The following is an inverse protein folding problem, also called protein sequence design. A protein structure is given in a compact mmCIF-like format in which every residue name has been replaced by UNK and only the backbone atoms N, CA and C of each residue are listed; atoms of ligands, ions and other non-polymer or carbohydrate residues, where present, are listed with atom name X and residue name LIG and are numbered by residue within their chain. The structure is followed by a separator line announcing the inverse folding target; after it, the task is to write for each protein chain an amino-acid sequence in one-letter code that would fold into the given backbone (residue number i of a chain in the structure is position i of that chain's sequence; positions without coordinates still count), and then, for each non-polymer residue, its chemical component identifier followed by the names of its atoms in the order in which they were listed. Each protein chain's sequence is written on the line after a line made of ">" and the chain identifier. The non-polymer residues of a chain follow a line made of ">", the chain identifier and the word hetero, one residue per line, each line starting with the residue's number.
data_IF_831797588285
#
_entry.id   IF_831797588285
#
_cell.length_a   1.000
_cell.length_b   1.000
_cell.length_c   1.000
_cell.angle_alpha   90.00
_cell.angle_beta   90.00
_cell.angle_gamma   90.00
#
_symmetry.space_group_name_H-M   'P 1'
#
loop_
_entity.id
_entity.type
_entity.pdbx_description
1 polymer ?
#
# COMPACT_ATOMS: atom_id res chain seq x y z
N UNK A 1 -7.56 12.80 -12.31
CA UNK A 1 -7.58 11.75 -11.36
C UNK A 1 -7.19 11.97 -9.99
N UNK A 2 -7.17 11.10 -9.32
CA UNK A 2 -6.77 11.16 -8.05
C UNK A 2 -5.42 10.34 -7.30
N UNK A 3 -4.50 10.74 -6.45
CA UNK A 3 -3.10 9.59 -6.73
C UNK A 3 -3.37 9.31 -5.45
N UNK A 4 -3.14 8.26 -5.11
CA UNK A 4 -3.62 7.58 -3.64
C UNK A 4 -1.74 7.34 -2.90
N UNK A 5 -1.12 8.01 -2.10
CA UNK A 5 -0.11 7.37 -1.29
C UNK A 5 -0.21 6.93 -0.26
N UNK A 6 1.03 5.74 -0.12
CA UNK A 6 0.59 5.02 1.28
C UNK A 6 1.85 5.01 1.59
N UNK A 7 2.14 5.42 2.35
CA UNK A 7 3.97 4.92 3.39
C UNK A 7 3.75 4.10 4.71
N UNK A 8 4.31 3.02 4.36
CA UNK A 8 3.86 1.99 5.72
C UNK A 8 5.61 1.98 6.33
N UNK A 9 5.37 1.87 7.58
CA UNK A 9 6.30 1.84 8.92
C UNK A 9 6.21 -0.18 9.71
N UNK A 10 6.96 -0.86 9.13
CA UNK A 10 7.72 -2.11 10.01
C UNK A 10 7.43 -2.02 11.42
N UNK A 11 6.70 -2.65 12.22
CA UNK A 11 7.03 -2.65 13.63
C UNK A 11 8.66 -2.42 14.31
N UNK A 12 8.89 -2.39 15.30
CA UNK A 12 10.06 -2.38 16.02
C UNK A 12 10.52 -4.34 15.73
N UNK A 13 11.09 -4.46 15.20
CA UNK A 13 11.91 -6.08 14.96
C UNK A 13 11.25 -6.74 14.03
N UNK A 14 10.50 -6.06 13.02
CA UNK A 14 10.09 -6.51 11.93
C UNK A 14 10.56 -6.27 10.90
N UNK A 15 11.79 -7.22 10.08
CA UNK A 15 12.34 -7.50 8.89
C UNK A 15 11.60 -7.91 7.58
N UNK A 16 12.26 -7.13 6.24
CA UNK A 16 11.73 -7.07 5.03
C UNK A 16 11.44 -8.53 4.82
N UNK A 17 12.26 -9.68 5.59
CA UNK A 17 12.18 -11.08 4.88
C UNK A 17 11.30 -12.23 5.94
N UNK A 18 10.36 -11.19 7.19
CA UNK A 18 9.28 -11.75 7.86
C UNK A 18 8.55 -12.36 6.85
N UNK A 19 8.01 -14.13 7.38
CA UNK A 19 7.36 -14.26 6.21
C UNK A 19 5.71 -13.60 5.93
N UNK A 20 5.48 -12.87 7.51
CA UNK A 20 4.21 -12.23 7.21
C UNK A 20 4.06 -11.08 6.03
N UNK A 21 5.48 -10.12 6.02
CA UNK A 21 5.41 -9.36 4.98
C UNK A 21 5.92 -9.43 3.80
N UNK A 22 6.33 -10.41 3.29
CA UNK A 22 6.38 -11.22 2.45
C UNK A 22 4.81 -11.79 1.72
N UNK A 23 3.85 -12.21 2.17
CA UNK A 23 3.01 -12.15 2.93
C UNK A 23 1.94 -11.22 2.40
N UNK A 24 2.27 -10.33 2.94
CA UNK A 24 1.42 -8.81 2.62
C UNK A 24 1.72 -8.37 1.77
N UNK A 25 3.16 -8.20 0.95
CA UNK A 25 3.27 -7.17 -0.01
C UNK A 25 3.09 -8.51 -1.45
N UNK A 26 2.94 -9.87 -0.89
CA UNK A 26 2.56 -10.37 -2.57
C UNK A 26 0.67 -10.15 -2.62
N UNK A 27 0.02 -9.94 -1.41
CA UNK A 27 -1.09 -9.42 -1.34
C UNK A 27 -1.55 -8.38 -2.08
N UNK A 28 -1.00 -7.48 -1.93
CA UNK A 28 -0.63 -5.53 -2.13
C UNK A 28 -0.43 -6.16 -3.71
N UNK A 29 0.34 -6.54 -4.29
CA UNK A 29 1.06 -6.95 -5.55
C UNK A 29 0.01 -6.84 -6.37
N UNK A 30 -0.98 -8.08 -5.58
CA UNK A 30 -1.74 -8.80 -6.76
C UNK A 30 -2.98 -8.10 -7.01
N UNK A 31 -3.13 -6.90 -6.27
CA UNK A 31 -3.92 -6.33 -6.04
C UNK A 31 -4.48 -5.27 -7.69
N UNK A 32 -3.38 -4.99 -8.43
CA UNK A 32 -3.61 -4.67 -9.72
C UNK A 32 -4.33 -5.50 -11.07
N UNK A 33 -3.96 -6.78 -10.35
CA UNK A 33 -4.87 -7.65 -11.88
C UNK A 33 -6.12 -8.13 -11.21
N UNK A 34 -6.79 -7.31 -9.65
CA UNK A 34 -8.32 -7.93 -9.22
C UNK A 34 -9.04 -6.73 -9.35
N UNK A 35 -8.96 -5.48 -9.25
CA UNK A 35 -9.34 -4.36 -8.97
C UNK A 35 -9.13 -3.45 -9.89
N UNK A 36 -10.22 -3.78 -11.20
CA UNK A 36 -10.21 -2.51 -12.41
C UNK A 36 -10.02 -1.04 -12.24
N UNK A 37 -10.43 -0.44 -10.90
CA UNK A 37 -10.74 0.90 -10.79
C UNK A 37 -8.83 1.56 -10.52
N UNK A 38 -8.09 0.28 -10.55
CA UNK A 38 -6.34 1.00 -10.53
C UNK A 38 -5.72 1.20 -11.71
N UNK A 39 -5.57 2.61 -11.57
CA UNK A 39 -5.47 3.08 -13.47
C UNK A 39 -3.49 3.02 -13.17
N UNK A 40 -3.07 3.14 -12.09
CA UNK A 40 -1.55 2.83 -11.75
C UNK A 40 -1.40 2.35 -9.95
N UNK A 41 -0.15 1.88 -10.52
CA UNK A 41 0.43 0.58 -9.08
C UNK A 41 1.71 0.50 -9.36
N UNK A 42 2.37 1.06 -8.09
CA UNK A 42 3.50 1.19 -7.76
C UNK A 42 4.10 0.59 -6.50
N UNK A 43 4.72 -0.17 -6.47
CA UNK A 43 5.61 -0.77 -4.79
C UNK A 43 6.74 -0.65 -4.66
N UNK A 44 7.25 -0.06 -4.07
CA UNK A 44 8.65 -0.40 -3.38
C UNK A 44 9.11 0.20 -2.12
N UNK A 45 10.09 -0.62 -2.01
CA UNK A 45 10.94 -0.84 -0.56
C UNK A 45 11.79 0.22 -0.28
N UNK A 46 11.95 0.99 0.65
CA UNK A 46 13.00 2.20 0.81
C UNK A 46 13.98 2.07 1.08
N UNK A 47 15.12 2.67 0.37
CA UNK A 47 16.16 2.84 -0.08
C UNK A 47 16.87 3.74 1.08
N UNK A 48 16.70 4.80 1.64
CA UNK A 48 17.03 5.84 2.50
C UNK A 48 17.38 5.68 3.86
N UNK A 49 18.69 5.53 3.95
CA UNK A 49 19.07 5.61 5.63
C UNK A 49 18.59 6.70 6.85
N UNK A 50 17.65 7.78 6.21
CA UNK A 50 17.71 8.82 7.03
C UNK A 50 16.17 8.57 7.71
N UNK A 51 16.58 9.10 9.32
CA UNK A 51 15.91 8.35 10.39
C UNK A 51 13.98 8.78 10.05
N UNK A 52 13.56 9.47 9.13
CA UNK A 52 12.33 10.33 9.18
C UNK A 52 11.77 9.22 7.61
N UNK A 53 12.63 8.67 7.42
CA UNK A 53 11.85 7.39 6.34
C UNK A 53 11.24 6.33 6.56
N UNK A 54 10.19 6.19 5.84
CA UNK A 54 9.22 4.93 5.92
C UNK A 54 9.71 3.54 5.23
N UNK A 55 9.67 2.33 5.32
CA UNK A 55 9.82 1.42 5.10
C UNK A 55 9.83 0.86 3.70
N UNK A 56 8.05 1.23 3.41
CA UNK A 56 7.54 0.39 1.91
C UNK A 56 6.62 1.22 1.70
N UNK A 57 6.32 1.65 -0.11
CA UNK A 57 5.37 3.01 -0.25
C UNK A 57 4.65 2.15 -1.51
N UNK A 58 3.20 2.64 -1.61
CA UNK A 58 2.70 2.05 -2.38
C UNK A 58 2.23 3.58 -2.97
N UNK A 59 2.17 3.53 -4.74
CA UNK A 59 2.32 4.53 -5.45
C UNK A 59 1.35 4.45 -6.10
N UNK A 60 -0.09 4.86 -6.20
CA UNK A 60 -1.50 4.49 -6.89
C UNK A 60 -2.12 5.85 -7.56
N UNK A 61 -3.19 5.10 -8.80
CA UNK A 61 -4.00 6.56 -8.90
C UNK A 61 -5.11 6.16 -9.44
N UNK A 62 -5.98 6.66 -9.69
CA UNK A 62 -7.61 6.32 -9.89
C UNK A 62 -8.37 7.10 -10.51
N UNK A 63 -8.88 7.03 -11.43
CA UNK A 63 -9.87 8.36 -12.24
C UNK A 63 -10.55 9.17 -11.31
N UNK A 64 -11.17 9.08 -10.16
CA UNK A 64 -11.94 10.08 -9.25
C UNK A 64 -12.04 9.23 -8.13
N UNK A 65 -12.52 10.22 -7.29
CA UNK A 65 -13.25 9.92 -5.77
C UNK A 65 -14.10 8.57 -5.97
N UNK A 66 -14.44 8.45 -6.71
CA UNK A 66 -15.32 7.63 -6.41
C UNK A 66 -14.77 5.98 -6.66
N UNK A 67 -14.03 5.76 -7.46
CA UNK A 67 -13.16 4.84 -7.75
C UNK A 67 -12.53 4.31 -6.73
N UNK A 68 -11.66 5.82 -6.29
CA UNK A 68 -11.09 4.97 -4.91
C UNK A 68 -11.60 4.69 -4.08
N UNK A 69 -12.77 5.20 -3.68
CA UNK A 69 -13.63 4.51 -2.72
C UNK A 69 -14.13 3.21 -2.90
N UNK A 70 -14.29 3.01 -4.28
CA UNK A 70 -14.76 1.24 -4.26
C UNK A 70 -13.16 0.85 -4.58
N UNK A 71 -12.18 1.24 -4.32
CA UNK A 71 -10.92 0.54 -4.17
C UNK A 71 -10.86 0.26 -2.70
N UNK A 72 -11.24 1.29 -2.11
CA UNK A 72 -10.68 1.40 -0.59
C UNK A 72 -11.73 0.04 0.20
N UNK A 73 -12.67 0.08 -0.03
CA UNK A 73 -14.23 -0.59 0.43
C UNK A 73 -13.83 -2.11 0.13
N UNK A 74 -13.08 -2.71 -0.87
CA UNK A 74 -13.05 -3.70 -1.89
C UNK A 74 -12.37 -4.89 -1.01
N UNK A 75 -12.89 -5.95 -0.99
CA UNK A 75 -12.61 -6.95 0.11
C UNK A 75 -11.29 -7.59 -0.25
N UNK A 76 -10.77 -7.13 -1.57
CA UNK A 76 -9.01 -8.10 -1.63
C UNK A 76 -8.01 -6.72 -0.58
N UNK A 77 -8.57 -5.79 -0.83
CA UNK A 77 -7.87 -4.72 -0.31
C UNK A 77 -7.79 -4.76 1.23
N UNK A 78 -9.08 -4.56 1.55
CA UNK A 78 -9.31 -4.89 3.06
C UNK A 78 -8.43 -5.94 3.59
N UNK A 79 -8.35 -7.21 2.64
CA UNK A 79 -7.46 -8.59 3.23
C UNK A 79 -6.19 -8.37 3.23
N UNK A 80 -5.92 -7.26 2.36
CA UNK A 80 -3.91 -6.91 2.59
C UNK A 80 -3.84 -5.98 3.33
N UNK A 81 -5.22 -5.15 3.65
CA UNK A 81 -4.79 -4.29 4.91
C UNK A 81 -4.92 -4.98 6.21
N UNK A 82 -5.85 -6.27 6.30
CA UNK A 82 -5.90 -6.53 7.55
C UNK A 82 -4.30 -7.29 7.90
N UNK A 83 -3.88 -8.07 6.71
CA UNK A 83 -2.70 -8.13 6.54
C UNK A 83 -1.10 -7.29 7.33
N UNK A 84 -0.79 -6.03 6.89
CA UNK A 84 -0.19 -5.49 7.38
C UNK A 84 -0.32 -4.64 8.48
N UNK A 85 -1.75 -4.57 9.10
CA UNK A 85 -2.14 -4.17 10.19
C UNK A 85 -1.30 -4.79 11.52
N UNK A 86 -1.03 -6.11 11.59
CA UNK A 86 -0.59 -7.23 12.08
C UNK A 86 1.15 -6.85 11.97
N UNK A 87 1.55 -6.19 11.30
CA UNK A 87 3.51 -6.03 11.15
C UNK A 87 3.71 -4.52 11.06
N UNK A 88 2.64 -3.56 10.87
CA UNK A 88 3.35 -1.87 10.23
C UNK A 88 1.97 -1.15 10.99
N UNK A 89 2.55 0.21 10.70
CA UNK A 89 1.65 1.56 10.51
C UNK A 89 1.94 1.99 9.56
N UNK A 90 1.01 2.88 8.78
CA UNK A 90 1.00 3.47 7.76
C UNK A 90 0.51 5.20 7.73
N UNK A 91 0.60 5.87 6.72
CA UNK A 91 -0.20 7.21 6.63
C UNK A 91 0.09 6.94 5.26
N UNK A 92 -1.18 8.22 5.06
CA UNK A 92 -1.61 8.70 3.54
C UNK A 92 -1.86 9.80 3.38
N UNK A 93 -1.88 9.92 2.00
CA UNK A 93 -2.09 11.49 1.26
C UNK A 93 -2.65 10.98 -0.37
N UNK A 94 -4.31 11.56 -0.17
CA UNK A 94 -4.38 11.76 -1.55
C UNK A 94 -4.91 12.91 -2.05
N UNK A 95 -4.06 13.15 -3.38
CA UNK A 95 -4.26 14.72 -3.91
C UNK A 95 -5.02 14.49 -5.32
N UNK A 96 -5.12 15.61 -6.29
CA UNK A 96 -5.47 15.66 -7.40
C UNK A 96 -3.91 15.84 -8.67
N UNK A 97 -4.46 15.62 -9.79
CA UNK A 97 -3.31 15.55 -10.51
C UNK A 97 -3.78 15.90 -11.80
#
# INVERSE_FOLDING_TARGET
>A
MIRHLVLFKLDEGVERDDPRVVEGVEAFRSLEGKIPEIRHWELGWNLSDRPIAYDFAINSAFDDQAALRTYVDHPEHQAGVALWREFSSWVIADYEF
#
